data_IF_752925390699
#
_entry.id   IF_752925390699
#
_cell.length_a   1.000
_cell.length_b   1.000
_cell.length_c   1.000
_cell.angle_alpha   90.00
_cell.angle_beta   90.00
_cell.angle_gamma   90.00
#
_symmetry.space_group_name_H-M   'P 1'
#
loop_
_entity.id
_entity.type
_entity.pdbx_description
1 polymer ?
#
# COMPACT_ATOMS: atom_id res chain seq x y z
N UNK A 1 -48.12 28.52 10.54
CA UNK A 1 -47.37 29.42 9.83
C UNK A 1 -46.30 30.21 10.36
N UNK A 2 -45.00 29.48 11.26
CA UNK A 2 -43.88 29.96 11.64
C UNK A 2 -43.20 30.89 10.58
N UNK A 3 -43.55 32.00 10.87
CA UNK A 3 -42.78 32.69 9.87
C UNK A 3 -41.35 32.77 9.91
N UNK A 4 -40.55 32.06 9.60
CA UNK A 4 -38.95 32.19 9.58
C UNK A 4 -38.17 33.46 9.33
N UNK A 5 -37.58 34.79 10.24
CA UNK A 5 -36.77 35.77 9.86
C UNK A 5 -36.05 35.41 8.52
N UNK A 6 -36.24 36.12 7.36
CA UNK A 6 -35.34 36.39 6.41
C UNK A 6 -33.88 36.24 7.11
N UNK A 7 -33.14 35.60 7.52
CA UNK A 7 -31.77 35.61 7.94
C UNK A 7 -30.65 35.84 6.49
N UNK A 8 -30.64 37.16 6.46
CA UNK A 8 -29.93 38.18 5.83
C UNK A 8 -28.49 36.58 5.86
N UNK A 9 -27.75 36.30 4.75
CA UNK A 9 -26.58 35.07 4.96
C UNK A 9 -25.41 35.90 4.97
N UNK A 10 -25.21 35.47 6.46
CA UNK A 10 -24.04 35.99 7.77
C UNK A 10 -22.75 35.88 6.43
N UNK A 11 -22.31 37.05 6.16
CA UNK A 11 -20.77 37.07 5.32
C UNK A 11 -20.06 36.10 5.19
N UNK A 12 -19.74 36.31 6.78
CA UNK A 12 -18.33 35.01 6.99
C UNK A 12 -18.80 33.76 6.58
N UNK A 13 -20.23 33.18 6.64
CA UNK A 13 -20.49 32.00 5.84
C UNK A 13 -20.25 31.64 4.89
N UNK A 14 -20.25 32.83 3.93
CA UNK A 14 -20.27 32.54 2.45
C UNK A 14 -18.73 32.47 2.12
N UNK A 15 -17.66 33.92 3.35
CA UNK A 15 -16.07 33.67 3.37
C UNK A 15 -15.69 32.31 3.47
N UNK A 16 -16.23 31.92 4.35
CA UNK A 16 -16.00 29.78 4.70
C UNK A 16 -16.23 28.67 3.77
N UNK A 17 -17.63 29.37 2.74
CA UNK A 17 -17.77 28.31 2.09
C UNK A 17 -16.61 28.73 0.62
N UNK A 18 -16.43 29.82 0.05
CA UNK A 18 -15.28 29.98 -0.83
C UNK A 18 -13.78 29.81 -0.19
N UNK A 19 -13.34 29.73 0.42
CA UNK A 19 -12.07 29.20 1.34
C UNK A 19 -12.07 27.84 1.00
N UNK A 20 -13.32 26.97 1.48
CA UNK A 20 -13.41 25.65 1.38
C UNK A 20 -13.59 25.01 -0.12
N UNK A 21 -14.30 25.46 -0.57
CA UNK A 21 -14.13 25.26 -2.12
C UNK A 21 -12.85 25.28 -2.66
N UNK A 22 -12.21 26.24 -2.47
CA UNK A 22 -11.02 26.40 -3.12
C UNK A 22 -9.88 25.16 -2.79
N UNK A 23 -9.89 25.13 -1.41
CA UNK A 23 -9.22 24.15 -0.28
C UNK A 23 -9.51 23.07 -1.06
N UNK A 24 -10.49 22.47 -1.43
CA UNK A 24 -11.08 21.17 -1.53
C UNK A 24 -10.80 21.12 -2.91
N UNK A 25 -10.51 22.13 -3.75
CA UNK A 25 -10.14 21.75 -5.41
C UNK A 25 -8.75 21.61 -5.46
N UNK A 26 -8.45 22.44 -5.05
CA UNK A 26 -6.55 22.51 -4.70
C UNK A 26 -6.27 21.21 -4.08
N UNK A 27 -6.24 20.55 -3.14
CA UNK A 27 -6.28 19.61 -2.63
C UNK A 27 -6.71 18.23 -3.66
N UNK A 28 -7.69 18.06 -4.28
CA UNK A 28 -8.56 17.11 -5.37
C UNK A 28 -7.47 17.14 -6.63
N UNK A 29 -6.83 18.46 -6.85
CA UNK A 29 -6.23 18.55 -8.14
C UNK A 29 -4.86 17.94 -7.69
N UNK A 30 -3.90 18.27 -7.06
CA UNK A 30 -2.42 17.28 -6.22
C UNK A 30 -2.68 15.81 -6.49
N UNK A 31 -4.17 15.20 -6.12
CA UNK A 31 -4.13 13.79 -6.15
C UNK A 31 -4.74 13.72 -7.63
N UNK A 32 -5.12 14.63 -8.36
CA UNK A 32 -5.54 13.97 -9.77
C UNK A 32 -4.23 14.22 -10.80
N UNK A 33 -3.33 14.96 -10.23
CA UNK A 33 -1.92 14.84 -10.99
C UNK A 33 -1.28 13.84 -10.82
N UNK A 34 -1.45 13.35 -9.48
CA UNK A 34 -0.47 12.16 -9.30
C UNK A 34 -1.04 10.73 -10.17
N UNK A 35 -2.07 10.82 -9.96
CA UNK A 35 -3.33 9.98 -10.45
C UNK A 35 -2.56 9.87 -12.33
N UNK A 36 -2.77 11.35 -12.60
CA UNK A 36 -2.21 11.28 -14.16
C UNK A 36 -0.60 11.11 -14.38
N UNK A 37 -0.19 11.45 -13.61
CA UNK A 37 1.49 11.34 -14.12
C UNK A 37 2.38 10.71 -13.57
N UNK A 38 2.27 10.28 -12.19
CA UNK A 38 2.89 9.42 -11.47
C UNK A 38 2.57 7.99 -11.57
N UNK A 39 1.29 7.52 -11.40
CA UNK A 39 0.60 6.32 -11.66
C UNK A 39 0.52 5.99 -13.08
N UNK A 40 -0.41 6.90 -13.92
CA UNK A 40 -0.75 6.72 -15.32
C UNK A 40 -2.08 6.15 -15.43
N UNK A 41 -2.68 6.34 -14.40
CA UNK A 41 -3.88 5.53 -13.84
C UNK A 41 -5.36 6.53 -14.45
N UNK A 42 -5.75 6.24 -16.12
CA UNK A 42 -7.38 6.82 -16.35
C UNK A 42 -8.00 7.24 -15.56
N UNK A 43 -8.33 5.47 -15.02
CA UNK A 43 -9.91 5.57 -14.08
C UNK A 43 -9.73 7.00 -12.83
N UNK A 44 -8.92 6.51 -11.99
CA UNK A 44 -8.60 7.61 -11.03
C UNK A 44 -8.34 8.87 -11.14
N UNK A 45 -7.44 9.45 -12.63
CA UNK A 45 -7.84 10.97 -12.83
C UNK A 45 -9.01 11.06 -13.55
N UNK A 46 -9.95 10.60 -13.60
CA UNK A 46 -11.06 11.30 -14.48
C UNK A 46 -12.01 10.99 -12.94
N UNK A 47 -11.99 10.11 -12.29
CA UNK A 47 -12.96 10.79 -10.91
C UNK A 47 -12.40 11.69 -9.93
N UNK A 48 -11.14 12.24 -9.70
CA UNK A 48 -10.49 13.06 -9.73
C UNK A 48 -11.50 14.22 -10.20
N UNK A 49 -11.35 14.07 -11.51
CA UNK A 49 -11.82 15.44 -11.87
C UNK A 49 -12.90 15.62 -12.23
N UNK A 50 -14.19 14.29 -11.93
CA UNK A 50 -15.08 14.41 -11.60
C UNK A 50 -15.56 14.60 -10.52
N UNK A 51 -14.88 14.90 -9.53
CA UNK A 51 -15.24 15.38 -8.29
C UNK A 51 -14.98 16.87 -7.78
N UNK A 52 -13.76 17.20 -8.91
CA UNK A 52 -13.78 18.80 -9.09
C UNK A 52 -14.25 19.56 -9.98
N UNK A 53 -15.02 19.33 -11.02
CA UNK A 53 -16.09 19.39 -12.04
C UNK A 53 -17.22 19.76 -10.81
N UNK A 54 -17.87 18.79 -10.27
CA UNK A 54 -18.86 18.92 -9.34
C UNK A 54 -18.72 19.65 -8.14
N UNK A 55 -17.83 19.80 -7.46
CA UNK A 55 -17.42 21.01 -6.71
C UNK A 55 -17.56 22.47 -7.12
N UNK A 56 -17.01 22.74 -8.24
CA UNK A 56 -17.01 24.02 -9.09
C UNK A 56 -18.13 24.22 -9.61
N UNK A 57 -19.86 23.07 -9.97
CA UNK A 57 -20.79 23.50 -9.74
C UNK A 57 -21.57 24.52 -8.74
N UNK A 58 -20.94 23.90 -7.90
CA UNK A 58 -21.20 24.22 -6.16
C UNK A 58 -21.40 25.57 -5.69
N UNK A 59 -19.46 26.00 -6.22
CA UNK A 59 -19.20 27.36 -5.55
C UNK A 59 -19.73 28.56 -6.78
N UNK A 60 -20.68 29.14 -6.68
CA UNK A 60 -21.49 29.89 -7.40
C UNK A 60 -21.05 31.56 -7.65
N UNK A 61 -21.01 32.31 -8.27
CA UNK A 61 -20.74 33.71 -8.76
C UNK A 61 -21.04 34.50 -7.62
N UNK A 62 -21.79 34.40 -6.59
CA UNK A 62 -22.47 35.00 -5.03
C UNK A 62 -21.57 34.46 -4.31
N UNK A 63 -21.22 33.65 -3.70
CA UNK A 63 -19.85 32.63 -3.13
C UNK A 63 -18.63 33.08 -2.99
N UNK A 64 -18.25 32.99 -4.62
CA UNK A 64 -16.61 33.71 -5.20
C UNK A 64 -16.60 35.67 -4.75
N UNK A 65 -17.79 35.97 -4.51
CA UNK A 65 -17.87 37.16 -4.42
C UNK A 65 -17.83 37.61 -3.01
N UNK A 66 -17.62 37.13 -2.32
CA UNK A 66 -17.14 36.92 -0.82
C UNK A 66 -15.70 36.57 -0.48
N UNK A 67 -14.70 36.38 -1.37
CA UNK A 67 -13.71 36.22 -1.61
C UNK A 67 -12.51 37.66 -0.62
N UNK A 68 -12.22 37.12 0.05
CA UNK A 68 -11.20 38.20 0.96
C UNK A 68 -9.98 37.76 1.20
N UNK A 69 -8.95 37.58 0.99
CA UNK A 69 -7.63 36.76 1.30
C UNK A 69 -6.38 37.69 1.81
N UNK A 70 -6.34 39.38 1.98
CA UNK A 70 -5.98 40.10 2.75
C UNK A 70 -6.70 40.14 3.95
N UNK A 71 -8.10 39.95 4.05
CA UNK A 71 -8.62 40.15 5.35
C UNK A 71 -9.03 38.93 5.83
N UNK A 72 -8.10 37.65 5.43
CA UNK A 72 -8.30 36.46 5.79
C UNK A 72 -7.04 36.24 6.86
N UNK A 73 -7.56 36.29 8.60
CA UNK A 73 -6.45 35.96 9.64
C UNK A 73 -6.20 34.78 9.40
N UNK A 74 -6.61 33.83 8.36
CA UNK A 74 -5.71 32.09 8.64
C UNK A 74 -4.75 32.17 7.84
N UNK A 75 -4.17 33.67 6.84
CA UNK A 75 -2.80 33.23 5.58
C UNK A 75 -1.71 33.18 6.59
N UNK A 76 -1.39 33.42 7.68
CA UNK A 76 -0.12 33.89 8.79
C UNK A 76 0.04 32.76 9.16
N UNK A 77 -0.92 31.47 9.19
CA UNK A 77 -0.89 30.99 10.43
C UNK A 77 -0.38 29.76 9.52
N UNK A 78 0.84 29.07 9.75
CA UNK A 78 1.77 27.96 9.02
C UNK A 78 1.74 27.31 10.61
N UNK A 79 2.11 25.54 10.19
CA UNK A 79 2.84 25.04 11.19
C UNK A 79 3.75 24.62 10.47
N UNK A 80 4.93 24.26 11.36
CA UNK A 80 6.46 23.86 10.69
C UNK A 80 6.14 22.20 10.08
N UNK A 81 5.28 21.54 10.43
CA UNK A 81 5.11 20.25 9.59
C UNK A 81 4.73 20.38 8.19
N UNK A 82 3.99 21.99 7.86
CA UNK A 82 4.00 21.88 6.62
C UNK A 82 4.53 21.86 5.55
N UNK A 83 6.12 22.65 6.27
CA UNK A 83 6.88 23.36 5.13
C UNK A 83 7.93 22.25 4.59
N UNK A 84 7.88 20.98 4.89
CA UNK A 84 8.65 19.66 4.55
C UNK A 84 7.43 18.55 4.59
N UNK A 85 7.59 17.70 3.11
CA UNK A 85 6.97 16.25 2.75
C UNK A 85 8.14 15.62 2.41
N UNK A 86 8.11 14.47 2.97
CA UNK A 86 9.45 13.54 3.04
C UNK A 86 9.14 12.89 1.62
N UNK A 87 7.84 12.58 1.38
CA UNK A 87 7.73 11.23 0.35
C UNK A 87 6.17 12.06 -0.33
N UNK A 88 5.78 11.00 -1.55
CA UNK A 88 4.54 11.53 -2.44
C UNK A 88 3.53 10.77 -1.79
N UNK A 89 3.78 9.85 -0.69
CA UNK A 89 2.46 8.87 0.05
C UNK A 89 2.55 10.41 0.81
N UNK A 90 3.03 11.09 1.71
CA UNK A 90 2.74 12.34 2.74
C UNK A 90 2.01 13.32 1.82
N UNK A 91 2.51 13.72 0.97
CA UNK A 91 2.18 14.68 -0.09
C UNK A 91 0.29 14.23 -0.65
N UNK A 92 0.05 12.65 -0.84
CA UNK A 92 -1.16 12.78 -0.84
C UNK A 92 -2.31 12.27 0.27
N UNK A 93 -1.81 11.49 1.32
CA UNK A 93 -2.04 11.91 2.53
C UNK A 93 -2.68 12.84 3.17
N UNK A 94 -1.66 14.03 3.01
CA UNK A 94 -2.01 15.56 4.14
C UNK A 94 -3.15 16.34 2.37
N UNK A 95 -3.00 16.12 1.22
CA UNK A 95 -4.00 16.81 0.54
C UNK A 95 -5.41 15.61 0.36
N UNK A 96 -5.47 14.89 0.93
CA UNK A 96 -6.97 13.72 1.02
C UNK A 96 -7.21 14.55 2.30
N UNK A 97 -6.55 14.05 3.72
CA UNK A 97 -7.03 14.82 4.51
C UNK A 97 -7.62 16.47 4.65
N UNK A 98 -7.10 17.47 4.39
CA UNK A 98 -7.19 18.30 3.59
C UNK A 98 -8.78 18.81 2.52
N UNK A 99 -8.44 17.82 1.75
CA UNK A 99 -10.19 17.69 0.43
C UNK A 99 -10.91 17.51 1.39
N UNK A 100 -11.12 16.05 2.16
CA UNK A 100 -12.02 15.54 3.45
C UNK A 100 -12.18 17.00 4.38
N UNK A 101 -11.68 17.42 4.97
CA UNK A 101 -11.80 18.19 6.09
C UNK A 101 -12.72 19.66 5.32
N UNK A 102 -11.96 19.87 4.48
CA UNK A 102 -12.65 21.17 3.14
C UNK A 102 -13.95 20.73 3.07
N UNK A 103 -14.34 19.46 2.24
CA UNK A 103 -15.52 19.34 2.22
C UNK A 103 -16.39 19.15 3.35
N UNK A 104 -15.93 18.72 4.85
CA UNK A 104 -17.17 18.30 6.08
C UNK A 104 -16.80 19.98 6.15
N UNK A 105 -15.92 21.14 6.19
CA UNK A 105 -16.98 22.40 6.27
C UNK A 105 -18.05 22.85 5.31
N UNK A 106 -17.49 22.55 3.93
CA UNK A 106 -18.90 22.85 2.81
C UNK A 106 -20.28 22.14 3.30
N UNK A 107 -20.39 21.01 3.82
CA UNK A 107 -21.20 19.92 4.85
C UNK A 107 -21.94 20.77 6.10
N UNK A 108 -21.32 21.26 6.43
CA UNK A 108 -21.98 21.75 7.52
C UNK A 108 -22.51 22.89 7.61
N UNK A 109 -21.70 24.09 7.20
CA UNK A 109 -22.51 25.52 6.28
C UNK A 109 -23.52 25.37 5.52
N UNK A 110 -23.22 24.67 4.81
CA UNK A 110 -24.40 24.59 3.74
C UNK A 110 -25.80 24.56 4.30
N UNK A 111 -25.67 23.44 5.31
CA UNK A 111 -26.92 23.25 5.78
C UNK A 111 -27.82 24.38 6.46
N UNK A 112 -27.41 25.69 6.67
CA UNK A 112 -27.76 26.74 6.92
C UNK A 112 -28.75 27.30 5.87
N UNK A 113 -28.63 27.38 4.50
CA UNK A 113 -29.09 27.46 3.66
C UNK A 113 -29.49 27.28 2.08
N UNK A 114 -27.87 26.71 2.38
CA UNK A 114 -28.06 25.23 1.24
C UNK A 114 -28.09 24.23 0.98
N UNK A 115 -29.10 23.20 1.31
CA UNK A 115 -29.25 22.31 2.06
C UNK A 115 -29.09 20.85 0.49
N UNK A 116 -29.11 21.57 -0.03
CA UNK A 116 -28.62 20.89 -1.48
C UNK A 116 -27.36 20.32 -1.54
N UNK A 117 -26.29 21.49 -1.75
CA UNK A 117 -25.09 21.61 -1.34
C UNK A 117 -24.75 20.93 0.09
N UNK A 118 -25.31 21.20 0.17
CA UNK A 118 -24.96 19.97 1.97
C UNK A 118 -25.06 18.84 1.46
N UNK A 119 -26.10 18.34 0.94
CA UNK A 119 -26.17 16.85 0.64
C UNK A 119 -25.14 16.51 -0.66
N UNK A 120 -24.88 17.46 -1.49
CA UNK A 120 -23.93 16.87 -2.57
C UNK A 120 -22.41 16.60 -2.14
N UNK A 121 -21.80 18.14 -1.09
CA UNK A 121 -20.63 17.70 -0.43
C UNK A 121 -20.88 16.61 0.37
N UNK A 122 -22.03 15.95 1.02
CA UNK A 122 -21.53 14.71 1.53
C UNK A 122 -21.12 13.68 1.26
N UNK A 123 -21.88 13.70 -0.09
CA UNK A 123 -21.48 12.55 -1.30
C UNK A 123 -20.32 12.77 -1.44
N UNK A 124 -19.83 13.69 -1.64
CA UNK A 124 -18.23 13.97 -2.64
C UNK A 124 -17.43 13.56 -1.47
N UNK A 125 -17.43 14.02 -0.31
CA UNK A 125 -16.57 13.28 1.02
C UNK A 125 -16.48 11.86 0.92
N UNK A 126 -17.72 11.12 0.52
CA UNK A 126 -17.82 9.79 0.92
C UNK A 126 -16.97 9.22 -0.72
N UNK A 127 -17.04 9.40 -1.77
CA UNK A 127 -16.18 9.65 -2.63
C UNK A 127 -14.90 9.63 -2.58
N UNK A 128 -14.65 11.04 -2.35
CA UNK A 128 -13.12 10.89 -1.85
C UNK A 128 -12.18 9.70 -0.80
N UNK A 129 -13.23 9.29 0.13
CA UNK A 129 -12.70 8.74 0.98
C UNK A 129 -12.43 7.12 0.30
N UNK A 130 -13.56 6.82 -0.85
CA UNK A 130 -13.63 5.51 -1.23
C UNK A 130 -12.22 5.41 -2.29
N UNK A 131 -11.77 6.56 -2.57
CA UNK A 131 -10.74 7.19 -3.65
C UNK A 131 -9.59 6.86 -3.14
N UNK A 132 -9.21 7.74 -1.83
CA UNK A 132 -7.94 7.28 -0.90
C UNK A 132 -7.75 5.92 -0.92
N UNK A 133 -9.04 5.01 -0.59
CA UNK A 133 -8.66 3.73 0.11
C UNK A 133 -8.43 2.93 -0.89
N UNK A 134 -9.20 3.17 -2.36
CA UNK A 134 -8.64 2.30 -3.56
C UNK A 134 -7.07 2.75 -4.38
N UNK A 135 -6.51 3.88 -4.12
CA UNK A 135 -5.36 4.63 -4.27
C UNK A 135 -4.65 3.77 -3.91
N UNK A 136 -4.77 3.99 -2.20
CA UNK A 136 -4.14 3.11 -1.23
C UNK A 136 -3.27 2.01 -1.62
N UNK A 137 -4.36 0.89 -1.83
CA UNK A 137 -4.33 -0.63 -2.29
C UNK A 137 -3.96 -0.63 -3.59
N UNK A 138 -4.10 0.20 -4.73
CA UNK A 138 -3.91 0.13 -5.85
C UNK A 138 -1.87 0.23 -5.36
N UNK A 139 -1.49 0.91 -4.84
CA UNK A 139 -0.10 1.38 -4.75
C UNK A 139 0.69 0.03 -4.23
N UNK A 140 0.03 -0.34 -3.30
CA UNK A 140 0.55 -1.71 -2.68
C UNK A 140 0.79 -3.15 -3.83
N UNK A 141 -0.07 -3.34 -4.05
CA UNK A 141 -0.44 -3.93 -5.28
C UNK A 141 0.70 -3.84 -6.56
N UNK A 142 0.83 -2.28 -7.03
CA UNK A 142 1.88 -1.86 -8.21
C UNK A 142 3.36 -1.98 -7.47
N UNK A 143 3.45 -2.14 -6.05
CA UNK A 143 4.90 -2.58 -5.48
C UNK A 143 5.45 -4.00 -5.82
N UNK A 144 3.73 -4.99 -5.42
CA UNK A 144 4.18 -5.95 -5.49
C UNK A 144 4.59 -6.85 -6.75
N UNK A 145 3.84 -6.14 -7.79
CA UNK A 145 3.71 -6.53 -9.22
C UNK A 145 5.66 -6.37 -9.36
N UNK A 146 5.84 -5.08 -8.96
CA UNK A 146 7.66 -4.51 -9.66
C UNK A 146 8.36 -5.29 -8.71
N UNK A 147 8.01 -6.28 -7.47
CA UNK A 147 9.08 -6.67 -6.24
C UNK A 147 9.46 -7.72 -7.36
N UNK A 148 11.10 -8.21 -6.85
CA UNK A 148 11.45 -8.89 -7.79
C UNK A 148 12.42 -9.61 -6.52
N UNK A 149 12.81 -9.24 -5.47
CA UNK A 149 13.41 -9.79 -4.06
C UNK A 149 12.46 -9.96 -2.93
N UNK A 150 12.12 -10.95 -2.31
CA UNK A 150 11.39 -11.30 -1.30
C UNK A 150 12.96 -11.91 -0.24
N UNK A 151 12.66 -10.93 0.98
CA UNK A 151 13.25 -11.38 1.99
C UNK A 151 12.39 -11.90 3.27
N UNK A 152 12.56 -12.87 3.54
CA UNK A 152 11.36 -13.92 4.73
C UNK A 152 12.34 -13.79 5.84
N UNK A 153 12.05 -13.06 7.08
CA UNK A 153 13.13 -13.23 8.27
C UNK A 153 13.40 -14.98 9.14
N UNK A 154 14.71 -14.67 9.74
CA UNK A 154 14.60 -15.87 10.72
C UNK A 154 14.71 -14.86 11.86
N UNK A 155 14.57 -15.97 12.90
CA UNK A 155 14.69 -15.22 14.52
C UNK A 155 16.09 -14.81 14.36
N UNK A 156 16.76 -13.96 14.99
CA UNK A 156 18.09 -13.31 15.23
C UNK A 156 18.01 -12.33 16.40
N UNK A 157 19.01 -12.29 17.04
CA UNK A 157 19.45 -10.69 18.03
C UNK A 157 19.47 -9.77 16.81
N UNK A 158 20.16 -9.51 15.83
CA UNK A 158 20.20 -8.35 14.97
C UNK A 158 19.11 -8.39 14.09
N UNK A 159 17.74 -8.79 14.11
CA UNK A 159 16.60 -8.64 13.38
C UNK A 159 16.85 -7.44 12.77
N UNK A 160 16.74 -6.46 13.50
CA UNK A 160 16.22 -4.68 12.87
C UNK A 160 17.54 -4.60 11.48
N UNK A 161 19.07 -4.74 12.43
CA UNK A 161 19.95 -4.19 12.05
C UNK A 161 20.32 -4.80 10.72
N UNK A 162 19.39 -6.30 10.53
CA UNK A 162 19.62 -6.69 9.33
C UNK A 162 18.71 -6.52 8.26
N UNK A 163 17.75 -6.03 8.88
CA UNK A 163 16.72 -6.21 7.65
C UNK A 163 16.96 -4.45 7.34
N UNK A 164 17.27 -3.64 8.38
CA UNK A 164 17.31 -2.16 7.82
C UNK A 164 18.75 -2.14 6.88
N UNK A 165 19.70 -3.14 6.87
CA UNK A 165 20.78 -3.03 6.04
C UNK A 165 20.58 -3.86 4.71
N UNK A 166 19.51 -5.34 4.82
CA UNK A 166 18.77 -5.35 3.51
C UNK A 166 18.22 -4.22 2.66
N UNK A 167 17.23 -3.62 3.35
CA UNK A 167 16.66 -1.98 3.01
C UNK A 167 17.54 -1.23 2.45
N UNK A 168 18.45 -0.50 3.01
CA UNK A 168 19.49 0.20 2.30
C UNK A 168 20.04 -0.59 0.74
N UNK A 169 19.88 -1.84 0.76
CA UNK A 169 20.23 -2.52 -0.23
C UNK A 169 19.39 -2.93 -1.36
N UNK A 170 18.29 -2.27 -0.70
CA UNK A 170 17.15 -1.85 -1.85
C UNK A 170 16.11 -3.11 -2.00
N UNK A 171 15.82 -4.03 -1.00
CA UNK A 171 15.04 -4.49 -1.18
C UNK A 171 13.73 -4.04 -0.56
N UNK A 172 13.10 -4.51 -1.56
CA UNK A 172 11.49 -3.95 -1.78
C UNK A 172 10.89 -4.73 -0.75
N UNK A 173 10.38 -5.58 -0.75
CA UNK A 173 9.22 -6.46 0.18
C UNK A 173 10.32 -7.32 1.33
N UNK A 174 9.62 -7.19 2.16
CA UNK A 174 9.70 -8.28 3.67
C UNK A 174 8.98 -8.80 4.46
N UNK A 175 9.28 -10.18 4.67
CA UNK A 175 8.12 -11.27 5.61
C UNK A 175 8.82 -11.18 6.68
N UNK A 176 7.60 -10.55 8.33
CA UNK A 176 8.40 -10.77 9.18
C UNK A 176 7.68 -12.50 9.57
N UNK A 177 8.45 -13.26 9.74
CA UNK A 177 8.47 -15.12 10.76
C UNK A 177 8.87 -14.54 11.80
N UNK A 178 8.01 -15.02 12.32
CA UNK A 178 8.20 -15.46 13.98
C UNK A 178 7.46 -16.38 14.29
N UNK A 179 7.89 -18.00 14.77
CA UNK A 179 7.04 -18.67 15.29
C UNK A 179 6.95 -19.21 17.07
N UNK A 180 8.40 -18.43 17.81
CA UNK A 180 8.47 -18.94 18.64
C UNK A 180 8.12 -17.60 19.99
N UNK A 181 8.21 -16.43 19.23
CA UNK A 181 7.91 -15.38 20.36
C UNK A 181 6.51 -15.44 20.69
N UNK A 182 6.32 -14.68 22.25
CA UNK A 182 4.66 -14.85 22.26
C UNK A 182 4.44 -13.50 21.74
N UNK A 183 3.20 -13.32 21.84
CA UNK A 183 1.48 -12.33 20.51
C UNK A 183 1.98 -10.83 20.94
N UNK A 184 3.02 -10.51 22.41
CA UNK A 184 3.06 -8.81 22.52
C UNK A 184 4.33 -8.78 22.16
N UNK A 185 5.10 -9.38 21.96
CA UNK A 185 6.73 -9.47 21.17
C UNK A 185 6.41 -9.56 20.06
N UNK A 186 5.90 -10.32 19.27
CA UNK A 186 5.37 -10.51 17.92
C UNK A 186 4.95 -9.36 17.38
N UNK A 187 3.96 -8.77 18.12
CA UNK A 187 3.27 -7.44 17.76
C UNK A 187 4.33 -6.43 17.98
N UNK A 188 5.14 -5.91 18.87
CA UNK A 188 5.89 -5.22 19.42
C UNK A 188 6.63 -5.11 18.18
N UNK A 189 7.42 -6.28 17.57
CA UNK A 189 8.24 -6.26 16.27
C UNK A 189 7.90 -6.02 15.20
N UNK A 190 6.55 -6.50 14.88
CA UNK A 190 5.48 -6.37 13.48
C UNK A 190 5.23 -4.78 13.42
N UNK A 191 5.24 -4.17 14.25
CA UNK A 191 5.10 -2.94 14.14
C UNK A 191 6.13 -1.74 13.87
N UNK A 192 7.52 -2.01 14.70
CA UNK A 192 8.68 -1.87 14.27
C UNK A 192 9.50 -2.05 13.24
N UNK A 193 9.09 -3.15 12.44
CA UNK A 193 9.46 -3.83 11.27
C UNK A 193 8.81 -2.81 10.30
N UNK A 194 7.57 -2.96 10.30
CA UNK A 194 6.42 -2.43 9.32
C UNK A 194 6.70 -0.69 9.42
N UNK A 195 7.02 -0.32 10.07
CA UNK A 195 7.22 1.64 9.69
C UNK A 195 8.83 1.39 9.38
N UNK A 196 9.20 0.37 9.50
CA UNK A 196 10.83 0.58 9.36
C UNK A 196 10.99 0.20 7.86
N UNK A 197 10.52 -0.59 7.31
CA UNK A 197 10.01 -1.20 5.86
C UNK A 197 9.72 0.12 5.25
N UNK A 198 8.27 0.87 5.76
CA UNK A 198 7.96 1.72 4.65
C UNK A 198 8.77 2.95 4.65
N UNK A 199 9.31 3.52 6.07
CA UNK A 199 10.77 4.29 5.69
C UNK A 199 11.41 4.33 4.01
N UNK A 200 11.46 3.08 3.91
CA UNK A 200 12.28 2.50 2.52
C UNK A 200 11.71 2.45 1.76
N UNK A 201 10.24 2.35 1.60
CA UNK A 201 9.13 2.82 0.00
C UNK A 201 8.87 1.11 -0.19
N UNK A 202 9.62 0.16 1.11
CA UNK A 202 9.46 -1.41 1.35
C UNK A 202 8.06 -1.54 1.24
N UNK A 203 7.69 -2.95 1.34
CA UNK A 203 6.12 -3.58 1.08
C UNK A 203 6.41 -4.42 2.20
N UNK A 204 5.67 -4.42 3.25
CA UNK A 204 5.49 -5.51 4.65
C UNK A 204 4.54 -6.77 4.80
N UNK A 205 5.08 -7.69 4.93
CA UNK A 205 4.12 -9.06 5.16
C UNK A 205 4.19 -9.83 6.20
N UNK A 206 3.54 -10.22 7.35
CA UNK A 206 3.29 -10.75 8.13
C UNK A 206 3.02 -12.28 7.84
N UNK A 207 3.81 -13.21 8.43
CA UNK A 207 3.55 -14.51 7.96
C UNK A 207 2.93 -15.19 9.22
N UNK A 208 1.42 -15.99 8.60
CA UNK A 208 0.54 -17.40 9.13
C UNK A 208 -0.67 -15.87 9.84
N UNK A 209 -0.08 -15.26 10.65
CA UNK A 209 -0.97 -14.19 11.94
C UNK A 209 -2.03 -13.44 11.32
N UNK A 210 -2.53 -13.26 10.54
CA UNK A 210 -3.96 -12.24 9.98
C UNK A 210 -4.39 -10.89 11.24
N UNK A 211 -4.56 -11.33 12.84
CA UNK A 211 -4.69 -10.05 13.71
C UNK A 211 -3.55 -9.72 13.53
N UNK A 212 -2.03 -10.24 13.57
CA UNK A 212 -1.15 -9.21 13.86
C UNK A 212 -1.20 -8.17 12.61
N UNK A 213 -0.99 -8.83 11.53
CA UNK A 213 -0.93 -7.73 10.15
C UNK A 213 -1.85 -6.95 10.66
N UNK A 214 -2.95 -7.31 10.48
CA UNK A 214 -3.91 -5.88 10.89
C UNK A 214 -3.79 -4.71 12.11
N UNK A 215 -3.46 -5.78 13.65
CA UNK A 215 -2.98 -4.71 14.06
C UNK A 215 -2.06 -3.79 14.12
N UNK A 216 -0.70 -4.70 13.32
CA UNK A 216 0.49 -3.85 13.07
C UNK A 216 0.27 -2.56 11.82
N UNK A 217 -1.00 -2.56 11.23
CA UNK A 217 -1.02 -1.96 9.84
C UNK A 217 -0.34 -2.65 8.23
N UNK A 218 0.16 -3.99 8.94
CA UNK A 218 1.27 -4.48 7.65
C UNK A 218 0.13 -4.02 6.06
N UNK A 219 1.71 -4.24 4.87
CA UNK A 219 0.73 -4.52 3.75
C UNK A 219 -0.34 -5.62 3.54
N UNK A 220 0.21 -6.97 3.73
CA UNK A 220 -0.44 -8.40 3.51
C UNK A 220 -0.07 -9.30 4.79
N UNK A 221 -0.60 -10.49 4.11
CA UNK A 221 -0.11 -11.52 5.18
C UNK A 221 0.61 -12.34 3.96
N UNK A 222 1.21 -13.73 4.89
CA UNK A 222 1.56 -14.64 3.76
C UNK A 222 0.73 -15.73 4.76
N UNK A 223 0.42 -16.82 3.96
CA UNK A 223 0.25 -17.80 4.37
C UNK A 223 0.27 -19.15 3.63
N UNK A 224 0.76 -20.21 4.76
CA UNK A 224 0.95 -21.37 4.79
C UNK A 224 -0.32 -22.59 4.31
N UNK A 225 -0.44 -24.03 3.82
CA UNK A 225 -1.42 -24.67 3.66
C UNK A 225 -2.74 -25.14 5.17
N UNK A 226 -1.71 -24.98 5.90
CA UNK A 226 -2.55 -24.80 7.27
C UNK A 226 -2.86 -23.90 7.99
N UNK A 227 -2.62 -22.63 7.45
CA UNK A 227 -3.08 -21.66 7.77
C UNK A 227 -4.29 -21.28 7.47
N UNK A 228 -4.96 -19.68 7.73
CA UNK A 228 -6.52 -19.44 7.52
C UNK A 228 -6.82 -19.42 5.59
N UNK A 229 -7.63 -20.08 5.13
CA UNK A 229 -7.97 -20.09 3.98
C UNK A 229 -7.64 -18.58 3.53
N UNK A 230 -7.78 -18.49 2.39
CA UNK A 230 -7.69 -17.02 1.55
C UNK A 230 -8.45 -15.86 1.68
N UNK A 231 -10.03 -16.52 1.51
CA UNK A 231 -11.16 -15.93 1.24
C UNK A 231 -11.35 -15.78 2.61
N UNK A 232 -11.43 -16.41 4.05
CA UNK A 232 -11.14 -15.91 5.52
C UNK A 232 -10.09 -14.40 5.56
N UNK A 233 -9.03 -14.62 5.49
CA UNK A 233 -7.94 -13.90 5.44
C UNK A 233 -8.58 -12.58 4.60
N UNK A 234 -9.01 -12.34 3.29
CA UNK A 234 -9.71 -11.37 2.92
C UNK A 234 -10.52 -10.76 3.66
N UNK A 235 -11.31 -11.72 4.24
CA UNK A 235 -12.40 -11.32 4.60
C UNK A 235 -12.06 -9.96 6.51
N UNK A 236 -11.06 -10.35 6.58
CA UNK A 236 -10.69 -9.93 8.00
C UNK A 236 -9.84 -8.37 7.75
N UNK A 237 -9.01 -8.68 6.38
CA UNK A 237 -8.13 -7.96 6.25
C UNK A 237 -8.34 -6.61 5.15
N UNK A 238 -9.94 -6.51 4.87
CA UNK A 238 -10.08 -5.78 3.34
C UNK A 238 -9.52 -6.41 1.77
N UNK A 239 -10.15 -5.56 1.28
CA UNK A 239 -10.17 -5.20 -0.06
C UNK A 239 -8.33 -5.71 -0.53
N UNK A 240 -7.57 -4.68 -0.22
CA UNK A 240 -6.93 -3.42 -0.13
C UNK A 240 -5.22 -4.19 0.42
N UNK A 241 -5.52 -5.09 0.93
CA UNK A 241 -3.96 -6.09 1.66
C UNK A 241 -3.34 -6.70 0.89
N UNK A 242 -2.20 -7.25 0.83
CA UNK A 242 -2.15 -8.42 -0.03
C UNK A 242 -2.26 -9.64 0.62
N UNK A 243 -2.56 -11.15 -0.28
CA UNK A 243 -2.39 -12.30 0.39
C UNK A 243 -1.65 -13.21 -0.20
N UNK A 244 -0.73 -13.35 0.60
CA UNK A 244 0.44 -14.59 -0.14
C UNK A 244 -0.26 -15.96 -0.58
N UNK A 245 0.19 -16.63 -0.55
CA UNK A 245 -0.17 -18.57 -0.26
C UNK A 245 1.14 -19.06 -1.05
N UNK A 246 2.18 -19.99 -0.31
CA UNK A 246 2.80 -21.20 0.19
C UNK A 246 1.69 -21.99 -0.94
N UNK A 247 2.79 -22.44 -1.89
CA UNK A 247 2.58 -23.59 -2.84
C UNK A 247 3.44 -24.38 -3.21
N UNK A 248 3.31 -25.69 -3.16
CA UNK A 248 4.43 -26.76 -3.47
C UNK A 248 4.30 -28.13 -4.75
N UNK A 249 3.11 -27.73 -5.20
CA UNK A 249 2.59 -28.46 -6.61
C UNK A 249 1.43 -27.92 -7.36
N UNK A 250 1.43 -27.93 -8.67
CA UNK A 250 0.36 -27.66 -9.13
C UNK A 250 -0.89 -27.67 -8.73
N UNK A 251 -1.36 -28.09 -8.02
CA UNK A 251 -3.03 -28.39 -7.76
C UNK A 251 -3.29 -27.54 -6.55
N UNK A 252 -2.45 -26.89 -5.63
CA UNK A 252 -1.97 -25.82 -4.50
C UNK A 252 -1.91 -24.81 -5.19
N UNK A 253 -1.20 -24.48 -6.48
CA UNK A 253 -1.59 -23.48 -7.20
C UNK A 253 -2.39 -23.16 -7.87
N UNK A 254 -3.30 -24.07 -8.51
CA UNK A 254 -4.60 -23.81 -8.77
C UNK A 254 -5.36 -23.48 -7.74
N UNK A 255 -5.57 -24.01 -6.62
CA UNK A 255 -6.32 -23.61 -5.75
C UNK A 255 -5.74 -22.14 -4.80
N UNK A 256 -4.59 -21.65 -4.39
CA UNK A 256 -4.36 -20.36 -4.86
C UNK A 256 -5.08 -19.48 -5.51
N UNK A 257 -4.64 -19.80 -6.80
CA UNK A 257 -5.54 -18.68 -7.68
C UNK A 257 -7.05 -18.68 -7.32
N UNK A 258 -7.93 -20.32 -7.58
CA UNK A 258 -8.97 -20.04 -7.11
C UNK A 258 -9.50 -19.23 -6.00
N UNK A 259 -8.79 -19.37 -5.00
CA UNK A 259 -8.99 -18.60 -3.81
C UNK A 259 -9.18 -17.23 -4.07
N UNK A 260 -8.18 -16.62 -4.98
CA UNK A 260 -7.95 -15.08 -5.00
C UNK A 260 -6.64 -14.65 -4.33
N UNK A 261 -5.80 -15.45 -4.28
CA UNK A 261 -4.53 -15.06 -3.99
C UNK A 261 -3.98 -13.89 -4.60
N UNK A 262 -3.31 -12.98 -4.04
CA UNK A 262 -2.01 -11.78 -4.25
C UNK A 262 -1.30 -12.40 -5.39
N UNK A 263 -0.63 -13.25 -5.07
CA UNK A 263 0.96 -13.88 -4.87
C UNK A 263 0.84 -15.01 -4.58
N UNK A 264 1.69 -15.99 -4.93
CA UNK A 264 2.06 -16.86 -4.19
C UNK A 264 3.53 -17.82 -3.78
N UNK A 265 4.03 -18.39 -3.39
CA UNK A 265 5.23 -18.78 -3.05
C UNK A 265 5.49 -20.20 -3.66
N UNK A 266 6.55 -20.16 -5.15
CA UNK A 266 6.70 -21.75 -5.27
C UNK A 266 8.15 -21.85 -4.60
N UNK A 267 7.75 -23.29 -4.23
CA UNK A 267 8.85 -24.19 -3.41
C UNK A 267 8.45 -25.15 -1.82
N UNK A 268 9.05 -25.27 -1.47
CA UNK A 268 10.88 -25.04 -1.55
C UNK A 268 11.49 -25.75 -2.71
N UNK A 269 12.29 -25.23 -3.76
CA UNK A 269 13.11 -25.69 -4.75
C UNK A 269 13.77 -26.39 -4.07
N UNK A 270 14.60 -26.11 -3.36
CA UNK A 270 15.79 -27.32 -2.59
C UNK A 270 14.77 -27.80 -1.43
N UNK A 271 15.80 -28.82 -0.72
CA UNK A 271 15.54 -29.08 0.70
C UNK A 271 16.25 -28.15 1.74
N UNK A 272 15.50 -27.89 2.71
CA UNK A 272 16.27 -26.72 3.45
C UNK A 272 15.65 -27.21 4.85
N UNK A 273 17.03 -26.78 6.47
CA UNK A 273 16.62 -27.36 7.34
C UNK A 273 15.30 -26.38 8.04
N UNK A 274 14.94 -25.14 7.54
CA UNK A 274 13.91 -24.16 7.61
C UNK A 274 12.31 -24.82 7.66
N UNK A 275 12.68 -26.15 7.06
CA UNK A 275 10.95 -26.84 6.87
C UNK A 275 11.50 -28.41 6.65
N UNK A 276 11.97 -28.97 7.83
CA UNK A 276 12.53 -30.30 7.33
C UNK A 276 11.28 -31.29 7.08
N UNK A 277 10.72 -31.24 7.36
CA UNK A 277 9.56 -32.39 7.07
C UNK A 277 8.78 -32.30 5.73
N UNK A 278 9.35 -31.31 4.55
CA UNK A 278 8.73 -31.20 3.01
C UNK A 278 9.83 -31.69 2.33
N UNK A 279 9.39 -32.58 1.72
CA UNK A 279 10.13 -32.58 0.11
C UNK A 279 10.45 -31.55 -0.88
N UNK A 280 11.54 -31.44 -1.24
CA UNK A 280 11.44 -30.21 -2.38
C UNK A 280 10.90 -30.71 -3.36
N UNK A 281 9.76 -29.34 -3.49
CA UNK A 281 9.46 -29.60 -4.74
C UNK A 281 9.93 -29.11 -6.42
N UNK A 282 11.42 -28.90 -6.16
CA UNK A 282 12.38 -28.67 -7.35
C UNK A 282 12.15 -27.75 -8.41
N UNK A 283 12.88 -27.93 -9.47
CA UNK A 283 13.14 -27.16 -10.55
C UNK A 283 11.82 -27.18 -11.31
N UNK A 284 11.30 -28.31 -11.74
CA UNK A 284 10.08 -28.74 -12.51
C UNK A 284 8.69 -27.82 -12.24
N UNK A 285 8.72 -27.74 -10.79
CA UNK A 285 7.48 -27.27 -10.24
C UNK A 285 7.98 -25.46 -10.49
N UNK A 286 9.16 -25.08 -10.51
CA UNK A 286 9.51 -23.61 -11.17
C UNK A 286 8.83 -23.27 -12.44
N UNK A 287 9.75 -24.35 -13.47
CA UNK A 287 9.23 -24.35 -14.88
C UNK A 287 7.37 -24.21 -15.16
N UNK A 288 7.14 -24.85 -13.88
CA UNK A 288 5.32 -24.75 -14.06
C UNK A 288 4.72 -23.71 -14.09
N UNK A 289 5.52 -23.04 -13.00
CA UNK A 289 4.82 -21.64 -12.25
C UNK A 289 5.41 -20.61 -13.03
N UNK A 290 6.37 -20.78 -14.01
CA UNK A 290 6.90 -19.83 -15.02
C UNK A 290 5.48 -20.02 -15.86
N UNK A 291 5.57 -21.22 -16.63
CA UNK A 291 4.37 -20.94 -17.97
C UNK A 291 2.64 -20.80 -17.65
N UNK A 292 2.22 -21.04 -16.24
CA UNK A 292 1.03 -21.20 -16.23
C UNK A 292 0.69 -20.22 -14.82
N UNK A 293 1.46 -19.40 -14.29
CA UNK A 293 1.03 -18.53 -13.13
C UNK A 293 1.06 -17.05 -13.57
N UNK A 294 -0.27 -16.69 -13.89
CA UNK A 294 -0.97 -15.61 -13.98
C UNK A 294 -0.76 -13.95 -12.99
N UNK A 295 -0.46 -14.96 -12.33
CA UNK A 295 -0.06 -13.72 -10.92
C UNK A 295 1.45 -13.64 -10.17
N UNK A 296 1.71 -12.74 -9.84
CA UNK A 296 3.20 -12.60 -9.19
C UNK A 296 3.62 -14.06 -8.50
N UNK A 297 4.99 -14.43 -8.96
CA UNK A 297 4.95 -15.45 -7.93
C UNK A 297 6.56 -15.32 -7.45
N UNK A 298 7.00 -15.99 -6.18
CA UNK A 298 8.79 -16.04 -5.90
C UNK A 298 8.64 -17.52 -5.45
N UNK A 299 9.93 -17.98 -6.66
CA UNK A 299 10.54 -18.92 -5.92
C UNK A 299 11.49 -18.65 -4.68
N UNK A 300 11.03 -20.08 -4.21
CA UNK A 300 11.64 -20.38 -2.79
C UNK A 300 12.37 -21.53 -1.94
N UNK A 301 12.76 -21.69 -1.21
CA UNK A 301 13.58 -22.78 -0.86
C UNK A 301 14.64 -22.78 -0.68
N UNK A 302 16.09 -22.82 -0.12
CA UNK A 302 17.25 -23.08 -0.30
C UNK A 302 18.19 -22.50 -1.28
N UNK A 303 17.34 -21.31 -2.15
CA UNK A 303 17.93 -20.30 -3.06
C UNK A 303 18.88 -19.25 -2.05
N UNK A 304 20.01 -19.58 -2.79
CA UNK A 304 21.30 -18.94 -2.35
C UNK A 304 22.25 -18.02 -3.86
N UNK A 305 23.43 -17.70 -3.73
CA UNK A 305 24.71 -16.83 -3.97
C UNK A 305 24.79 -18.29 -5.67
N UNK A 306 24.87 -19.48 -4.94
CA UNK A 306 25.37 -20.41 -5.71
C UNK A 306 24.06 -21.38 -6.31
N UNK A 307 22.83 -20.88 -6.24
CA UNK A 307 21.75 -21.92 -6.69
C UNK A 307 20.77 -20.46 -7.60
N UNK A 308 21.01 -19.30 -6.95
CA UNK A 308 20.02 -18.36 -8.09
C UNK A 308 20.02 -18.59 -9.28
N UNK A 309 21.26 -18.85 -10.12
CA UNK A 309 21.27 -19.01 -11.84
C UNK A 309 20.14 -20.20 -12.16
N UNK A 310 20.62 -20.96 -11.39
CA UNK A 310 19.08 -22.49 -11.42
C UNK A 310 17.77 -22.25 -11.57
N UNK A 311 17.56 -21.26 -10.61
CA UNK A 311 16.29 -20.65 -10.59
C UNK A 311 15.81 -20.41 -11.77
N UNK A 312 16.86 -19.13 -11.94
CA UNK A 312 16.43 -17.82 -12.74
C UNK A 312 16.13 -18.82 -14.23
N UNK A 313 16.92 -19.60 -14.60
CA UNK A 313 17.31 -20.52 -15.85
C UNK A 313 15.93 -21.65 -16.41
N UNK A 314 15.23 -21.76 -14.94
CA UNK A 314 14.12 -22.33 -15.21
C UNK A 314 13.05 -21.10 -14.83
N UNK A 315 13.18 -20.05 -15.25
CA UNK A 315 11.91 -19.31 -15.89
C UNK A 315 11.74 -18.31 -14.90
N UNK A 316 12.50 -18.01 -13.03
CA UNK A 316 11.68 -17.19 -12.47
C UNK A 316 12.80 -16.11 -12.77
N UNK A 317 11.42 -15.40 -12.30
CA UNK A 317 11.94 -13.60 -12.36
C UNK A 317 12.13 -12.88 -11.63
N UNK A 318 11.54 -13.77 -10.06
CA UNK A 318 11.05 -13.15 -8.58
C UNK A 318 11.40 -14.21 -7.60
N UNK A 319 12.71 -13.87 -6.80
CA UNK A 319 13.26 -14.50 -5.94
C UNK A 319 12.60 -14.77 -4.42
N UNK A 320 12.43 -15.64 -3.52
CA UNK A 320 12.68 -14.93 -2.18
C UNK A 320 13.62 -15.74 -1.66
N UNK A 321 14.56 -15.14 -0.38
CA UNK A 321 15.67 -15.92 0.26
C UNK A 321 15.43 -15.60 1.94
N UNK A 322 16.00 -16.65 2.50
CA UNK A 322 16.19 -16.22 4.28
C UNK A 322 17.55 -16.22 4.73
N UNK A 323 18.49 -17.60 4.49
CA UNK A 323 19.52 -17.65 5.03
C UNK A 323 20.16 -16.41 3.92
N UNK A 324 20.11 -16.50 3.00
CA UNK A 324 21.00 -16.03 2.13
C UNK A 324 21.30 -14.35 2.15
N UNK A 325 20.93 -13.69 3.25
CA UNK A 325 20.83 -12.05 3.64
C UNK A 325 20.68 -12.31 5.08
N UNK A 326 19.70 -12.96 5.71
CA UNK A 326 20.08 -13.12 7.29
C UNK A 326 20.84 -13.25 8.12
N UNK A 327 21.66 -14.14 7.16
CA UNK A 327 23.01 -14.70 7.85
C UNK A 327 24.08 -13.84 6.85
N UNK A 328 24.17 -12.94 5.81
CA UNK A 328 25.21 -12.87 4.98
C UNK A 328 26.03 -11.59 6.14
N UNK A 329 27.78 -11.84 5.73
CA UNK A 329 28.17 -10.58 6.64
C UNK A 329 28.04 -9.35 6.30
N UNK A 330 27.47 -8.84 5.07
CA UNK A 330 26.84 -7.73 5.03
C UNK A 330 25.57 -7.93 4.22
N UNK A 331 24.12 -7.91 4.76
CA UNK A 331 23.26 -8.23 3.97
C UNK A 331 23.17 -6.67 2.97
N UNK A 332 23.77 -5.67 3.16
CA UNK A 332 23.37 -4.77 2.13
C UNK A 332 24.02 -5.42 0.74
N UNK A 333 25.46 -5.72 0.81
CA UNK A 333 25.54 -5.99 -0.41
C UNK A 333 25.45 -7.33 -0.98
N UNK A 334 24.70 -8.41 -0.28
CA UNK A 334 23.90 -9.64 -0.70
C UNK A 334 23.06 -9.57 -0.58
N UNK A 335 22.42 -8.21 -0.89
CA UNK A 335 21.02 -7.51 -1.25
C UNK A 335 20.87 -7.14 -2.67
N UNK A 336 22.00 -6.35 -2.55
CA UNK A 336 22.45 -5.67 -4.01
C UNK A 336 22.99 -6.76 -5.02
N UNK A 337 23.29 -7.85 -4.87
CA UNK A 337 24.10 -8.88 -5.36
C UNK A 337 22.95 -9.59 -6.31
N UNK A 338 21.30 -10.12 -5.48
CA UNK A 338 20.33 -10.34 -5.94
C UNK A 338 19.70 -9.85 -6.80
N UNK A 339 19.67 -8.60 -6.59
CA UNK A 339 19.02 -7.94 -7.09
C UNK A 339 19.63 -7.33 -8.92
N UNK A 340 20.54 -7.53 -8.99
CA UNK A 340 21.75 -7.06 -9.60
C UNK A 340 21.64 -8.55 -11.10
N UNK A 341 21.33 -9.82 -10.24
CA UNK A 341 20.98 -10.99 -10.85
C UNK A 341 19.42 -11.15 -11.20
N UNK A 342 18.89 -10.44 -10.71
CA UNK A 342 17.27 -10.39 -11.19
C UNK A 342 17.03 -9.18 -12.45
N UNK A 343 17.66 -8.54 -12.31
CA UNK A 343 17.67 -7.04 -13.83
C UNK A 343 18.94 -7.95 -14.53
N UNK A 344 19.66 -8.80 -14.51
CA UNK A 344 20.38 -9.16 -15.99
C UNK A 344 19.25 -9.64 -16.52
N UNK A 345 18.92 -10.93 -15.92
CA UNK A 345 17.93 -11.88 -16.27
C UNK A 345 16.64 -11.50 -17.03
N UNK A 346 16.07 -9.90 -17.06
CA UNK A 346 15.38 -9.76 -17.56
C UNK A 346 15.39 -8.97 -19.02
N UNK A 347 16.68 -8.73 -19.19
CA UNK A 347 17.15 -8.27 -20.79
C UNK A 347 17.44 -9.06 -21.41
N UNK A 348 17.67 -10.49 -21.38
CA UNK A 348 17.63 -11.41 -22.17
C UNK A 348 16.78 -12.75 -21.90
N UNK A 349 15.52 -12.47 -22.77
CA UNK A 349 14.25 -13.29 -22.96
C UNK A 349 14.71 -14.46 -23.46
#
# INVERSE_FOLDING_TARGET
>A
MINRPSNATNPAVLRILDANFDRAREGIRIIEEWCRFGLNHGDFAAECKSIRQELGRWQSPDIRAFRDTPGDPGTELSHPQEEARASVTQVLTANFCRTQEALRVLEEYAKIEHTEMAIACKHLRYRVYTLETNLSGHQRFQKLQKAQLYLVTSSTENLFATVEAALQGGLPLVQYREKAADDLTRLHRAKQLCELCHQYDALFIVNDRVDIAVAADADGVHLGQEDLPVAIARNILGAHRIVGRSTTNPEEMGRALAEGADYIGVGPVYETPTKADKAAAGLDYVRYAAEQAPIPWFAIGGIGTETVHDVLNAGAQRISVVRAIMQAPDPTLATQFFQAQLTRSHLHP
#
